data_IF_545987495333
#
_entry.id   IF_545987495333
#
_cell.length_a   1.000
_cell.length_b   1.000
_cell.length_c   1.000
_cell.angle_alpha   90.00
_cell.angle_beta   90.00
_cell.angle_gamma   90.00
#
_symmetry.space_group_name_H-M   'P 1'
#
loop_
_entity.id
_entity.type
_entity.pdbx_description
1 polymer ?
#
# COMPACT_ATOMS: atom_id res chain seq x y z
N UNK A 1 0.25 -35.71 -3.27
CA UNK A 1 0.79 -34.26 -3.17
C UNK A 1 2.12 -34.44 -3.45
N UNK A 2 2.66 -33.67 -4.56
CA UNK A 2 4.22 -33.15 -4.51
C UNK A 2 4.82 -32.18 -3.62
N UNK A 3 5.46 -32.54 -2.62
CA UNK A 3 6.19 -31.74 -1.19
C UNK A 3 6.52 -30.71 -1.68
N UNK A 4 7.48 -29.57 -1.52
CA UNK A 4 8.53 -28.66 -1.21
C UNK A 4 9.59 -29.51 -1.95
N UNK A 5 10.50 -29.21 -2.74
CA UNK A 5 11.98 -29.53 -2.51
C UNK A 5 12.87 -29.27 -1.53
N UNK A 6 13.91 -29.72 -1.19
CA UNK A 6 14.51 -29.96 0.43
C UNK A 6 15.73 -29.34 -0.49
N UNK A 7 16.59 -29.16 -1.29
CA UNK A 7 17.11 -28.59 -2.22
C UNK A 7 18.42 -28.72 -1.56
N UNK A 8 18.82 -29.97 -1.08
CA UNK A 8 19.80 -30.25 0.23
C UNK A 8 20.02 -29.48 1.20
N UNK A 9 19.01 -28.04 2.07
CA UNK A 9 19.35 -27.54 2.79
C UNK A 9 18.34 -27.76 3.83
N UNK A 10 18.67 -27.11 4.85
CA UNK A 10 17.51 -26.96 6.37
C UNK A 10 16.37 -25.97 6.21
N UNK A 11 15.23 -25.97 6.98
CA UNK A 11 14.24 -25.73 6.35
C UNK A 11 14.35 -24.04 6.82
N UNK A 12 15.31 -23.45 7.50
CA UNK A 12 15.48 -21.96 7.64
C UNK A 12 16.38 -21.27 6.05
N UNK A 13 17.52 -21.73 5.92
CA UNK A 13 18.37 -22.04 4.88
C UNK A 13 17.73 -21.97 3.78
N UNK A 14 16.78 -22.72 3.58
CA UNK A 14 15.94 -22.77 2.26
C UNK A 14 14.47 -21.63 2.32
N UNK A 15 14.41 -21.34 3.34
CA UNK A 15 13.65 -20.15 3.13
C UNK A 15 14.31 -19.54 2.66
N UNK A 16 15.12 -18.94 3.65
CA UNK A 16 16.16 -17.73 2.90
C UNK A 16 16.39 -17.41 1.98
N UNK A 17 16.96 -18.60 0.96
CA UNK A 17 17.48 -18.84 -0.21
C UNK A 17 16.10 -18.23 -1.27
N UNK A 18 14.78 -18.92 -1.24
CA UNK A 18 14.01 -18.70 -2.24
C UNK A 18 13.34 -17.03 -1.99
N UNK A 19 13.27 -17.24 -0.35
CA UNK A 19 12.66 -15.28 -0.39
C UNK A 19 13.89 -14.35 -1.48
N UNK A 20 15.17 -14.69 -0.84
CA UNK A 20 15.90 -14.04 -1.35
C UNK A 20 16.01 -14.04 -3.03
N UNK A 21 15.64 -15.05 -3.53
CA UNK A 21 15.35 -15.39 -5.51
C UNK A 21 14.19 -14.75 -5.88
N UNK A 22 13.36 -14.87 -5.14
CA UNK A 22 12.11 -13.92 -5.10
C UNK A 22 12.00 -12.70 -5.64
N UNK A 23 12.17 -12.07 -4.09
CA UNK A 23 13.24 -10.35 -4.41
C UNK A 23 14.00 -10.18 -4.86
N UNK A 24 14.89 -10.73 -5.80
CA UNK A 24 16.08 -10.91 -7.00
C UNK A 24 15.21 -10.52 -8.29
N UNK A 25 13.65 -11.77 -8.24
CA UNK A 25 13.05 -11.67 -9.43
C UNK A 25 12.56 -10.39 -9.63
N UNK A 26 11.88 -9.77 -8.45
CA UNK A 26 11.36 -8.85 -8.84
C UNK A 26 12.25 -7.34 -8.73
N UNK A 27 12.97 -6.97 -8.21
CA UNK A 27 14.14 -6.17 -7.84
C UNK A 27 15.00 -6.10 -9.47
N UNK A 28 14.87 -7.34 -10.52
CA UNK A 28 15.68 -7.05 -11.53
C UNK A 28 14.91 -6.48 -12.66
N UNK A 29 15.96 -5.38 -13.46
CA UNK A 29 15.48 -4.30 -14.41
C UNK A 29 14.64 -5.13 -15.34
N UNK A 30 15.29 -6.34 -15.42
CA UNK A 30 14.77 -7.03 -17.15
C UNK A 30 13.81 -8.18 -16.55
N UNK A 31 13.02 -7.61 -15.01
CA UNK A 31 12.53 -9.26 -14.65
C UNK A 31 12.98 -10.27 -14.75
N UNK A 32 13.85 -10.67 -14.52
CA UNK A 32 14.51 -12.22 -14.76
C UNK A 32 15.44 -12.70 -14.09
N UNK A 33 15.70 -13.71 -13.57
CA UNK A 33 16.37 -14.30 -13.19
C UNK A 33 17.48 -15.49 -13.58
N UNK A 34 18.64 -15.76 -13.22
CA UNK A 34 19.28 -17.09 -14.05
C UNK A 34 19.40 -17.81 -12.92
N UNK A 35 19.01 -19.16 -12.51
CA UNK A 35 19.28 -20.28 -11.63
C UNK A 35 18.82 -21.51 -11.78
N UNK A 36 18.89 -22.78 -10.88
CA UNK A 36 18.57 -24.20 -11.35
C UNK A 36 17.55 -24.56 -11.47
N UNK A 37 16.83 -25.35 -12.27
CA UNK A 37 15.65 -25.70 -12.82
C UNK A 37 15.23 -26.19 -11.04
N UNK A 38 15.84 -26.81 -10.56
CA UNK A 38 14.95 -27.23 -9.21
C UNK A 38 14.79 -26.14 -8.23
N UNK A 39 15.17 -25.24 -7.96
CA UNK A 39 14.52 -23.49 -7.73
C UNK A 39 13.91 -22.38 -8.32
N UNK A 40 13.51 -22.79 -9.86
CA UNK A 40 13.04 -22.01 -10.48
C UNK A 40 11.71 -22.49 -10.14
N UNK A 41 11.60 -23.45 -10.63
CA UNK A 41 9.89 -24.37 -10.00
C UNK A 41 9.32 -24.10 -8.73
N UNK A 42 10.09 -23.53 -7.68
CA UNK A 42 9.77 -23.80 -6.17
C UNK A 42 9.21 -22.09 -6.57
N UNK A 43 10.48 -21.29 -6.61
CA UNK A 43 10.62 -20.14 -6.89
C UNK A 43 9.06 -19.24 -7.22
N UNK A 44 8.77 -20.17 -9.01
CA UNK A 44 7.54 -20.07 -9.24
C UNK A 44 6.73 -19.56 -8.47
N UNK A 45 6.15 -20.89 -8.14
CA UNK A 45 4.85 -21.04 -6.86
C UNK A 45 4.47 -19.85 -6.22
N UNK A 46 5.82 -19.53 -5.35
CA UNK A 46 5.99 -18.59 -4.28
C UNK A 46 5.66 -17.24 -5.03
N UNK A 47 6.39 -17.12 -6.21
CA UNK A 47 5.72 -15.84 -6.82
C UNK A 47 4.50 -15.26 -7.47
N UNK A 48 3.77 -16.45 -8.24
CA UNK A 48 2.70 -16.82 -8.61
C UNK A 48 1.19 -15.99 -7.58
N UNK A 49 1.84 -16.57 -5.84
CA UNK A 49 0.77 -16.59 -5.27
C UNK A 49 1.01 -14.81 -4.64
N UNK A 50 2.33 -14.21 -4.66
CA UNK A 50 2.73 -12.81 -4.33
C UNK A 50 1.90 -11.74 -5.40
N UNK A 51 2.34 -12.41 -7.20
CA UNK A 51 1.31 -11.12 -7.57
C UNK A 51 -0.02 -11.57 -7.58
N UNK A 52 -0.84 -12.21 -7.81
CA UNK A 52 -2.02 -12.75 -7.50
C UNK A 52 -2.66 -11.62 -6.00
N UNK A 53 -1.97 -11.56 -4.81
CA UNK A 53 -2.30 -10.43 -3.91
C UNK A 53 -1.90 -9.31 -4.34
N UNK A 54 -1.13 -9.17 -4.90
CA UNK A 54 -0.88 -7.35 -5.27
C UNK A 54 -1.70 -6.94 -6.72
N UNK A 55 -2.15 -8.05 -7.04
CA UNK A 55 -3.35 -7.47 -8.07
C UNK A 55 -4.54 -7.14 -7.84
N UNK A 56 -4.41 -7.61 -6.45
CA UNK A 56 -6.03 -7.60 -5.14
C UNK A 56 -5.85 -6.67 -5.16
N UNK A 57 -4.48 -6.01 -4.57
CA UNK A 57 -4.45 -4.57 -3.33
C UNK A 57 -4.47 -3.56 -4.45
N UNK A 58 -4.19 -3.70 -5.66
CA UNK A 58 -3.55 -2.23 -6.14
C UNK A 58 -4.67 -1.69 -6.63
N UNK A 59 -5.74 -1.94 -6.47
CA UNK A 59 -7.21 -1.12 -7.04
C UNK A 59 -7.88 -0.99 -5.51
N UNK A 60 -7.66 -1.84 -4.29
CA UNK A 60 -8.36 -1.53 -3.26
C UNK A 60 -8.46 -0.96 -2.42
N UNK A 61 -9.04 0.43 -2.84
CA UNK A 61 -8.83 1.87 -2.52
C UNK A 61 -9.81 2.53 -2.82
N UNK A 62 -11.01 3.25 -1.88
CA UNK A 62 -12.01 4.01 -2.98
C UNK A 62 -11.36 5.54 -2.30
N UNK A 63 -11.65 6.30 -3.00
CA UNK A 63 -11.11 7.82 -2.80
C UNK A 63 -12.65 8.41 -2.68
N UNK A 64 -12.28 8.56 -0.88
CA UNK A 64 -13.86 9.39 -0.03
C UNK A 64 -13.48 10.33 -0.24
N UNK A 65 -13.87 11.29 -0.13
CA UNK A 65 -14.64 13.30 -0.45
C UNK A 65 -14.70 13.41 1.50
N UNK A 66 -13.54 13.75 1.93
CA UNK A 66 -13.82 14.27 3.48
C UNK A 66 -14.21 15.27 3.13
N UNK A 67 -15.27 15.91 3.82
CA UNK A 67 -15.57 17.46 3.93
C UNK A 67 -15.08 17.69 5.52
N UNK A 68 -13.84 18.60 5.62
CA UNK A 68 -13.28 18.78 6.87
C UNK A 68 -14.01 20.67 7.07
N UNK A 69 -14.56 20.80 8.25
CA UNK A 69 -15.06 22.22 8.49
C UNK A 69 -13.57 22.59 8.88
N UNK A 70 -13.12 24.15 8.13
CA UNK A 70 -12.12 25.05 8.81
C UNK A 70 -12.28 25.94 9.17
N UNK A 71 -12.26 26.28 10.04
CA UNK A 71 -12.94 28.06 10.40
C UNK A 71 -11.81 29.03 9.44
N UNK A 72 -13.10 29.80 9.01
CA UNK A 72 -12.39 30.27 7.92
C UNK A 72 -11.60 31.93 8.86
N UNK A 73 -10.61 32.24 8.01
CA UNK A 73 -9.35 32.93 8.64
C UNK A 73 -8.81 34.18 8.24
N UNK A 74 -9.24 35.45 8.39
CA UNK A 74 -8.32 36.78 8.03
C UNK A 74 -6.88 36.64 7.51
N UNK A 75 -6.98 38.07 6.83
CA UNK A 75 -5.03 38.11 6.55
C UNK A 75 -4.17 38.04 7.42
N UNK A 76 -4.81 37.94 8.64
CA UNK A 76 -3.72 38.11 9.68
C UNK A 76 -3.59 36.77 10.76
N UNK A 77 -4.45 36.05 10.07
CA UNK A 77 -4.51 34.87 10.70
C UNK A 77 -5.70 34.89 11.75
N UNK A 78 -6.36 35.26 12.40
CA UNK A 78 -7.37 35.65 13.58
C UNK A 78 -8.71 34.46 12.93
N UNK A 79 -9.54 34.12 13.70
CA UNK A 79 -10.61 33.52 13.04
C UNK A 79 -11.97 34.47 12.88
N UNK A 80 -12.62 34.40 11.29
CA UNK A 80 -13.72 35.77 11.48
C UNK A 80 -14.89 34.98 12.27
N UNK A 81 -15.22 36.10 13.02
CA UNK A 81 -16.62 35.84 13.93
C UNK A 81 -17.64 37.02 13.16
N UNK A 82 -18.77 36.12 12.62
CA UNK A 82 -19.85 37.09 12.56
C UNK A 82 -21.07 37.42 13.49
N UNK A 83 -21.81 38.23 13.62
CA UNK A 83 -22.91 38.53 14.87
C UNK A 83 -24.16 37.88 14.22
N UNK A 84 -24.83 36.56 14.96
CA UNK A 84 -26.02 36.46 14.74
C UNK A 84 -26.80 36.30 15.50
N UNK A 85 -27.98 36.88 15.91
CA UNK A 85 -29.09 36.91 17.02
C UNK A 85 -27.71 37.32 18.26
N UNK A 86 -27.28 38.44 18.20
CA UNK A 86 -26.24 39.24 19.50
C UNK A 86 -25.33 38.45 20.35
N UNK A 87 -24.83 37.19 19.41
CA UNK A 87 -23.74 36.19 19.94
C UNK A 87 -22.88 36.11 18.50
N UNK A 88 -21.58 36.22 19.08
CA UNK A 88 -19.91 36.36 18.01
C UNK A 88 -20.16 34.56 17.37
N UNK A 89 -20.50 34.68 16.35
CA UNK A 89 -20.10 32.98 16.31
C UNK A 89 -18.81 32.73 15.08
N UNK A 90 -18.33 32.23 15.00
CA UNK A 90 -17.32 31.59 14.18
C UNK A 90 -17.45 30.92 12.88
N UNK A 91 -17.13 31.39 11.67
CA UNK A 91 -17.42 31.14 10.68
C UNK A 91 -16.29 30.02 9.80
N UNK A 92 -17.08 28.87 9.29
CA UNK A 92 -16.71 27.35 9.17
C UNK A 92 -16.87 27.47 7.59
N UNK A 93 -15.48 27.24 6.60
CA UNK A 93 -15.05 27.16 5.27
C UNK A 93 -15.22 25.70 5.54
N UNK A 94 -16.25 25.09 4.52
CA UNK A 94 -16.13 23.39 4.50
C UNK A 94 -15.03 23.37 2.47
N UNK A 95 -13.80 22.46 3.45
CA UNK A 95 -12.73 22.36 2.60
C UNK A 95 -12.91 20.62 2.30
N UNK A 96 -13.56 20.44 0.70
CA UNK A 96 -13.31 19.01 0.64
C UNK A 96 -11.81 18.55 0.48
N UNK A 97 -11.62 17.88 1.21
CA UNK A 97 -10.42 16.77 1.05
C UNK A 97 -10.56 15.33 0.34
N UNK A 98 -9.87 15.20 -0.90
CA UNK A 98 -9.90 13.35 -1.21
C UNK A 98 -9.06 12.81 -0.54
N UNK A 99 -9.30 11.93 0.01
CA UNK A 99 -8.36 11.02 0.99
C UNK A 99 -8.61 9.32 0.43
N UNK A 100 -7.50 9.01 0.12
CA UNK A 100 -7.65 7.43 -0.06
C UNK A 100 -7.61 7.10 1.15
N UNK A 101 -8.96 6.13 0.83
CA UNK A 101 -9.31 5.15 2.16
C UNK A 101 -9.26 3.74 1.76
N UNK A 102 -8.55 2.88 2.36
CA UNK A 102 -8.17 1.52 2.26
C UNK A 102 -9.52 0.86 2.31
N UNK A 103 -10.22 -0.19 1.51
CA UNK A 103 -11.26 -0.77 1.61
C UNK A 103 -11.56 -1.78 2.65
#
# INVERSE_FOLDING_TARGET
MAGYRKLGRTSSQRKALLRGQVTSLFASKDGRIITTEARAKEVQKIAEGLIALAIKEKDNYEMVKVTAKVAKKDKDGKRVKEVKDGKKVTVYDEVEKEIKKDL
#
